data_IF_521014062763
#
_entry.id   IF_521014062763
#
_cell.length_a   1.000
_cell.length_b   1.000
_cell.length_c   1.000
_cell.angle_alpha   90.00
_cell.angle_beta   90.00
_cell.angle_gamma   90.00
#
_symmetry.space_group_name_H-M   'P 1'
#
loop_
_entity.id
_entity.type
_entity.pdbx_description
1 polymer ?
#
# COMPACT_ATOMS: atom_id res chain seq x y z
N UNK A 1 36.31 8.46 -21.78
CA UNK A 1 36.32 9.88 -20.35
C UNK A 1 35.85 9.48 -18.74
N UNK A 2 36.68 10.12 -18.16
CA UNK A 2 36.53 9.95 -16.80
C UNK A 2 35.22 9.69 -16.38
N UNK A 3 34.63 10.54 -16.82
CA UNK A 3 32.57 10.53 -16.41
C UNK A 3 31.70 9.05 -16.82
N UNK A 4 32.35 8.51 -18.25
CA UNK A 4 31.37 7.54 -18.45
C UNK A 4 32.54 6.27 -17.64
N UNK A 5 33.81 6.12 -18.07
CA UNK A 5 34.25 5.98 -16.87
C UNK A 5 33.42 5.04 -15.77
N UNK A 6 33.37 6.56 -14.90
CA UNK A 6 32.66 6.43 -13.36
C UNK A 6 31.48 5.79 -13.74
N UNK A 7 30.21 6.39 -14.79
CA UNK A 7 28.93 5.43 -14.20
C UNK A 7 29.39 3.78 -15.04
N UNK A 8 30.05 3.90 -15.54
CA UNK A 8 29.99 2.53 -16.21
C UNK A 8 30.70 1.33 -15.31
N UNK A 9 31.48 2.00 -14.16
CA UNK A 9 31.78 1.22 -12.70
C UNK A 9 30.62 1.05 -12.00
N UNK A 10 30.29 2.67 -12.21
CA UNK A 10 28.83 2.42 -10.99
C UNK A 10 27.74 1.34 -11.63
N UNK A 11 27.62 1.41 -12.65
CA UNK A 11 26.71 -0.09 -13.56
C UNK A 11 26.89 -1.35 -13.40
N UNK A 12 27.91 -1.66 -13.87
CA UNK A 12 28.98 -2.72 -13.49
C UNK A 12 28.94 -3.29 -11.66
N UNK A 13 29.16 -2.50 -11.19
CA UNK A 13 29.28 -2.60 -9.85
C UNK A 13 27.81 -2.72 -9.38
N UNK A 14 26.88 -3.24 -9.74
CA UNK A 14 25.24 -3.64 -10.07
C UNK A 14 24.94 -4.64 -10.30
N UNK A 15 25.87 -5.46 -11.22
CA UNK A 15 25.46 -6.28 -11.74
C UNK A 15 25.15 -7.75 -11.15
N UNK A 16 26.45 -7.97 -9.73
CA UNK A 16 25.84 -8.99 -8.53
C UNK A 16 24.68 -8.50 -7.71
N UNK A 17 24.07 -7.22 -7.88
CA UNK A 17 22.82 -7.08 -7.07
C UNK A 17 21.53 -7.38 -8.19
N UNK A 18 22.00 -8.12 -9.53
CA UNK A 18 20.79 -8.18 -10.82
C UNK A 18 20.37 -9.49 -10.51
N UNK A 19 21.81 -10.56 -10.19
CA UNK A 19 22.27 -11.87 -10.37
C UNK A 19 21.56 -12.34 -9.10
N UNK A 20 21.40 -11.84 -7.69
CA UNK A 20 21.19 -11.76 -6.12
C UNK A 20 19.20 -11.61 -6.13
N UNK A 21 19.04 -10.74 -7.34
CA UNK A 21 17.83 -10.71 -7.57
C UNK A 21 17.52 -12.00 -8.38
N UNK A 22 17.68 -12.29 -9.36
CA UNK A 22 17.37 -13.79 -10.04
C UNK A 22 17.38 -14.69 -8.97
N UNK A 23 18.22 -15.41 -8.17
CA UNK A 23 18.19 -15.82 -7.33
C UNK A 23 16.92 -15.49 -6.12
N UNK A 24 16.65 -14.87 -5.27
CA UNK A 24 15.80 -13.78 -4.68
C UNK A 24 14.39 -14.07 -5.29
N UNK A 25 14.13 -14.27 -6.69
CA UNK A 25 12.63 -14.19 -7.13
C UNK A 25 12.68 -15.86 -7.43
N UNK A 26 14.13 -16.33 -7.53
CA UNK A 26 13.73 -18.06 -7.81
C UNK A 26 13.25 -18.19 -9.48
N UNK A 27 13.60 -17.15 -10.11
CA UNK A 27 12.81 -16.98 -12.00
C UNK A 27 13.01 -18.15 -12.74
N UNK A 28 14.04 -19.50 -12.01
CA UNK A 28 13.71 -20.72 -13.28
C UNK A 28 12.71 -21.31 -12.47
N UNK A 29 12.10 -21.64 -11.55
CA UNK A 29 10.97 -22.22 -10.72
C UNK A 29 10.12 -21.96 -11.31
N UNK A 30 9.50 -19.91 -11.64
CA UNK A 30 8.87 -19.53 -11.75
C UNK A 30 8.47 -19.56 -13.48
N UNK A 31 9.31 -19.80 -14.07
CA UNK A 31 9.10 -19.99 -15.73
C UNK A 31 8.74 -21.62 -15.59
N UNK A 32 9.22 -22.33 -14.95
CA UNK A 32 8.79 -23.87 -14.75
C UNK A 32 7.69 -23.84 -14.54
N UNK A 33 6.76 -23.35 -13.71
CA UNK A 33 5.86 -23.12 -13.41
C UNK A 33 4.77 -22.62 -14.58
N UNK A 34 5.48 -21.75 -15.22
CA UNK A 34 4.27 -20.94 -16.18
C UNK A 34 4.04 -22.07 -17.34
N UNK A 35 5.21 -22.72 -17.66
CA UNK A 35 5.17 -23.77 -18.49
C UNK A 35 3.98 -24.60 -18.50
N UNK A 36 3.99 -25.04 -17.40
CA UNK A 36 2.92 -26.35 -16.23
C UNK A 36 1.35 -25.69 -16.39
N UNK A 37 1.50 -24.55 -16.23
CA UNK A 37 0.10 -23.34 -16.08
C UNK A 37 -0.53 -23.56 -18.01
N UNK A 38 0.64 -22.88 -18.84
CA UNK A 38 -0.18 -22.92 -19.90
C UNK A 38 -0.34 -24.10 -20.20
N UNK A 39 0.22 -25.31 -20.31
CA UNK A 39 0.12 -26.96 -20.69
C UNK A 39 -1.66 -27.10 -19.58
N UNK A 40 -1.24 -26.96 -18.83
CA UNK A 40 -3.04 -26.91 -18.08
C UNK A 40 -4.21 -26.04 -19.02
N UNK A 41 -3.54 -24.85 -19.45
CA UNK A 41 -4.72 -24.12 -19.79
C UNK A 41 -5.05 -24.50 -21.29
N UNK A 42 -4.20 -25.35 -22.00
CA UNK A 42 -4.46 -26.23 -22.97
C UNK A 42 -5.21 -27.52 -23.29
N UNK A 43 -4.93 -28.26 -22.10
CA UNK A 43 -5.41 -29.61 -21.99
C UNK A 43 -7.77 -29.22 -22.13
N UNK A 44 -7.93 -29.95 -22.72
CA UNK A 44 -9.38 -30.61 -22.84
C UNK A 44 -9.78 -30.76 -22.15
N UNK A 45 -11.17 -29.47 -21.67
CA UNK A 45 -11.80 -29.59 -20.15
C UNK A 45 -11.73 -28.50 -19.82
N UNK A 46 -10.28 -27.57 -19.92
CA UNK A 46 -9.98 -26.50 -18.89
C UNK A 46 -10.90 -25.82 -19.06
N UNK A 47 -11.46 -24.81 -20.07
CA UNK A 47 -13.14 -24.54 -19.58
C UNK A 47 -14.28 -24.71 -19.31
N UNK A 48 -14.26 -25.94 -18.51
CA UNK A 48 -15.67 -26.95 -17.91
C UNK A 48 -15.92 -25.93 -16.70
N UNK A 49 -14.55 -25.81 -16.17
CA UNK A 49 -14.58 -24.62 -14.64
C UNK A 49 -13.78 -23.42 -14.85
N UNK A 50 -14.98 -22.63 -15.35
CA UNK A 50 -14.55 -21.07 -15.48
C UNK A 50 -13.97 -20.51 -14.36
N UNK A 51 -14.15 -20.88 -13.18
CA UNK A 51 -13.60 -20.07 -11.81
C UNK A 51 -12.35 -20.74 -11.79
N UNK A 52 -11.95 -21.67 -11.53
CA UNK A 52 -10.27 -22.96 -11.81
C UNK A 52 -9.86 -22.28 -13.07
N UNK A 53 -10.44 -21.77 -14.15
CA UNK A 53 -9.35 -21.91 -15.47
C UNK A 53 -9.23 -19.31 -15.25
N UNK A 54 -9.89 -19.30 -14.88
CA UNK A 54 -9.67 -17.96 -14.42
C UNK A 54 -8.55 -17.85 -13.47
N UNK A 55 -8.40 -18.19 -12.55
CA UNK A 55 -7.65 -18.03 -11.26
C UNK A 55 -5.97 -18.73 -12.00
N UNK A 56 -6.55 -20.06 -12.80
CA UNK A 56 -5.27 -20.49 -13.40
C UNK A 56 -4.56 -18.90 -14.52
N UNK A 57 -5.44 -18.54 -14.98
CA UNK A 57 -5.07 -18.13 -16.40
C UNK A 57 -4.68 -16.34 -15.69
N UNK A 58 -4.76 -16.12 -14.57
CA UNK A 58 -4.51 -15.03 -13.57
C UNK A 58 -3.05 -14.95 -12.94
N UNK A 59 -2.84 -16.11 -12.37
CA UNK A 59 -1.69 -16.70 -12.17
C UNK A 59 -0.79 -16.74 -13.02
N UNK A 60 -1.12 -17.08 -14.06
CA UNK A 60 -0.07 -17.19 -15.30
C UNK A 60 0.40 -16.02 -15.85
N UNK A 61 -0.45 -15.19 -15.92
CA UNK A 61 -0.48 -13.91 -16.21
C UNK A 61 0.42 -12.78 -15.28
N UNK A 62 0.36 -12.66 -13.99
CA UNK A 62 1.15 -12.79 -12.84
C UNK A 62 2.91 -13.27 -12.67
N UNK A 63 2.73 -14.63 -12.83
CA UNK A 63 4.42 -15.07 -13.01
C UNK A 63 4.59 -14.80 -14.49
N UNK A 64 4.08 -14.63 -15.27
CA UNK A 64 4.68 -13.85 -16.67
C UNK A 64 4.90 -12.41 -16.33
N UNK A 65 4.54 -11.55 -16.09
CA UNK A 65 5.14 -9.79 -15.29
C UNK A 65 6.03 -9.74 -14.96
N UNK A 66 6.39 -11.15 -14.12
CA UNK A 66 7.31 -10.93 -13.02
C UNK A 66 8.64 -11.35 -14.14
N UNK A 67 8.92 -12.39 -15.11
CA UNK A 67 9.65 -12.79 -15.73
C UNK A 67 9.70 -11.41 -16.96
N UNK A 68 9.05 -11.19 -17.06
CA UNK A 68 9.35 -9.79 -18.05
C UNK A 68 9.54 -8.89 -17.68
N UNK A 69 9.34 -8.40 -16.56
CA UNK A 69 10.23 -6.95 -15.81
C UNK A 69 11.42 -7.28 -15.21
N UNK A 70 12.13 -8.97 -14.77
CA UNK A 70 13.55 -9.09 -14.60
C UNK A 70 14.01 -8.92 -16.10
N UNK A 71 13.29 -9.37 -16.88
CA UNK A 71 14.08 -9.45 -18.70
C UNK A 71 14.42 -7.65 -19.21
N UNK A 72 13.48 -7.03 -19.16
CA UNK A 72 13.11 -5.53 -19.03
C UNK A 72 14.40 -5.02 -18.19
N UNK A 73 14.61 -5.13 -17.51
CA UNK A 73 15.85 -4.63 -16.28
C UNK A 73 17.08 -5.30 -16.68
N UNK A 74 17.13 -6.95 -17.18
CA UNK A 74 18.14 -6.90 -17.91
C UNK A 74 18.47 -6.61 -19.61
N UNK A 75 17.86 -6.25 -20.03
CA UNK A 75 17.73 -5.23 -21.23
C UNK A 75 18.09 -4.07 -20.95
N UNK A 76 17.55 -2.93 -20.24
CA UNK A 76 17.86 -1.93 -20.00
C UNK A 76 19.31 -1.79 -19.45
N UNK A 77 20.15 -2.68 -18.74
CA UNK A 77 20.95 -2.81 -18.17
C UNK A 77 22.02 -3.05 -19.53
N UNK A 78 22.03 -4.27 -20.22
CA UNK A 78 22.31 -4.01 -21.28
C UNK A 78 22.61 -3.03 -22.78
N UNK A 79 21.41 -2.58 -22.69
CA UNK A 79 21.08 -1.42 -23.56
C UNK A 79 22.45 -0.15 -22.99
N UNK A 80 21.96 0.38 -21.82
CA UNK A 80 22.42 0.98 -20.80
C UNK A 80 24.35 1.17 -21.03
N UNK A 81 24.51 0.00 -20.64
CA UNK A 81 25.98 -0.42 -20.97
C UNK A 81 26.55 0.12 -22.10
N UNK A 82 25.89 -0.69 -23.23
CA UNK A 82 26.16 -0.29 -25.04
C UNK A 82 26.20 1.07 -24.97
N UNK A 83 25.52 1.89 -24.66
CA UNK A 83 25.49 3.15 -24.68
C UNK A 83 26.72 3.77 -24.35
N UNK A 84 26.93 3.67 -23.31
CA UNK A 84 28.11 3.89 -22.11
C UNK A 84 29.45 3.67 -23.07
N UNK A 85 29.38 2.51 -23.81
CA UNK A 85 30.75 2.01 -24.38
C UNK A 85 30.85 2.74 -25.91
N UNK A 86 29.52 3.29 -26.47
CA UNK A 86 29.37 3.93 -27.78
C UNK A 86 29.72 5.24 -27.69
N UNK A 87 29.14 5.80 -26.15
CA UNK A 87 29.48 7.19 -26.38
C UNK A 87 30.68 7.65 -25.46
N UNK A 88 32.05 6.59 -24.89
CA UNK A 88 33.31 6.90 -24.37
C UNK A 88 34.24 6.01 -25.81
N UNK A 89 33.80 5.56 -26.34
CA UNK A 89 34.59 5.33 -27.65
C UNK A 89 34.65 6.51 -29.09
N UNK A 90 33.27 7.05 -28.97
CA UNK A 90 32.77 8.24 -29.81
C UNK A 90 33.35 9.95 -28.84
N UNK A 91 33.78 9.57 -27.93
CA UNK A 91 33.88 10.80 -27.06
C UNK A 91 32.52 12.08 -27.46
N UNK A 92 31.48 11.32 -27.43
CA UNK A 92 30.24 12.59 -27.61
C UNK A 92 29.69 12.59 -26.12
N UNK A 93 30.25 13.80 -25.52
CA UNK A 93 29.71 14.42 -24.36
C UNK A 93 28.21 14.56 -24.52
N UNK A 94 27.42 15.09 -25.81
CA UNK A 94 26.22 15.00 -25.82
C UNK A 94 25.49 14.04 -25.42
N UNK A 95 25.32 12.57 -25.07
CA UNK A 95 25.13 11.74 -25.09
C UNK A 95 25.09 11.48 -22.95
N UNK A 96 26.19 12.48 -22.49
CA UNK A 96 26.29 11.71 -21.31
C UNK A 96 25.23 12.01 -20.39
N UNK A 97 24.01 12.81 -20.40
CA UNK A 97 22.87 12.98 -20.25
C UNK A 97 21.99 11.78 -20.12
N UNK A 98 21.67 11.57 -21.20
CA UNK A 98 20.90 9.91 -21.73
C UNK A 98 21.43 8.89 -20.97
N UNK A 99 22.87 8.90 -20.81
CA UNK A 99 23.78 7.92 -19.90
C UNK A 99 23.77 7.87 -18.83
N UNK A 100 23.49 9.31 -18.50
CA UNK A 100 23.06 9.27 -16.65
C UNK A 100 21.86 8.83 -16.04
N UNK A 101 20.60 9.48 -17.06
CA UNK A 101 19.85 9.13 -16.99
C UNK A 101 18.91 7.52 -17.02
N UNK A 102 20.05 6.66 -18.17
CA UNK A 102 19.58 5.74 -18.00
C UNK A 102 20.01 4.32 -17.08
N UNK A 103 21.60 4.93 -16.19
CA UNK A 103 21.90 4.40 -15.09
C UNK A 103 21.22 4.95 -14.00
N UNK A 104 20.24 6.22 -13.61
CA UNK A 104 19.64 6.42 -12.44
C UNK A 104 18.07 5.12 -12.82
N UNK A 105 17.74 4.89 -13.87
CA UNK A 105 16.58 4.92 -14.25
C UNK A 105 16.76 3.17 -13.85
N UNK A 106 18.05 2.52 -14.23
CA UNK A 106 18.40 1.09 -13.88
C UNK A 106 18.57 0.70 -12.58
N UNK A 107 19.45 1.91 -11.66
CA UNK A 107 19.39 1.60 -10.01
C UNK A 107 17.61 1.91 -9.72
N UNK A 108 17.19 2.70 -10.18
CA UNK A 108 15.50 2.80 -9.39
C UNK A 108 15.22 1.48 -9.81
N UNK A 109 14.59 1.15 -10.83
CA UNK A 109 13.73 0.08 -11.25
C UNK A 109 14.85 -1.48 -10.59
N UNK A 110 15.97 -1.49 -10.19
CA UNK A 110 16.57 -2.36 -9.52
C UNK A 110 16.30 -2.55 -7.82
N UNK A 111 16.04 -1.32 -7.46
CA UNK A 111 15.81 -1.44 -6.11
C UNK A 111 14.28 -1.62 -6.09
N UNK A 112 13.44 -1.18 -7.08
CA UNK A 112 12.10 -1.42 -6.50
C UNK A 112 11.79 -2.77 -6.80
N UNK A 113 12.15 -3.58 -7.84
CA UNK A 113 11.96 -5.14 -7.91
C UNK A 113 12.88 -5.80 -7.23
N UNK A 114 14.07 -5.46 -6.68
CA UNK A 114 14.34 -5.97 -4.89
C UNK A 114 13.44 -6.00 -3.71
N UNK A 115 13.19 -4.42 -3.75
CA UNK A 115 11.55 -4.29 -2.84
C UNK A 115 10.34 -5.32 -2.88
N UNK A 116 9.81 -5.87 -3.91
CA UNK A 116 9.36 -6.39 -4.60
C UNK A 116 9.46 -7.96 -4.19
N UNK A 117 10.57 -8.70 -4.15
CA UNK A 117 11.18 -9.66 -3.14
C UNK A 117 10.81 -9.83 -2.02
N UNK A 118 11.03 -8.96 -0.76
CA UNK A 118 10.72 -8.74 0.23
C UNK A 118 9.41 -8.60 0.41
N UNK A 119 8.42 -8.84 -0.36
CA UNK A 119 7.09 -8.96 0.04
C UNK A 119 6.81 -10.60 -0.33
N UNK A 120 7.19 -10.92 0.98
CA UNK A 120 7.11 -12.46 0.43
C UNK A 120 5.84 -13.10 1.89
N UNK A 121 4.99 -11.49 2.24
CA UNK A 121 3.80 -12.35 2.94
C UNK A 121 2.96 -13.12 2.18
N UNK A 122 1.55 -14.05 3.11
CA UNK A 122 0.81 -14.26 2.46
C UNK A 122 -0.13 -13.43 1.71
N UNK A 123 -0.51 -12.29 2.18
CA UNK A 123 -1.48 -11.60 1.33
C UNK A 123 -0.44 -10.59 1.06
N UNK A 124 0.87 -10.48 1.37
CA UNK A 124 1.23 -8.94 0.34
C UNK A 124 1.07 -8.71 -1.03
N UNK A 125 0.77 -9.84 -1.68
CA UNK A 125 0.27 -9.29 -3.34
C UNK A 125 -1.35 -8.78 -3.45
N UNK A 126 -1.63 -8.63 -2.62
CA UNK A 126 -3.43 -8.90 -2.45
C UNK A 126 -3.81 -6.92 -2.65
N UNK A 127 -4.87 -6.63 -2.72
CA UNK A 127 -5.41 -4.89 -2.79
C UNK A 127 -5.19 -4.65 -1.51
N UNK A 128 -5.22 -3.61 -1.06
CA UNK A 128 -5.20 -2.75 0.27
C UNK A 128 -6.33 -2.01 0.69
N UNK A 129 -7.09 -2.36 1.84
CA UNK A 129 -8.21 -1.52 2.10
C UNK A 129 -7.45 -0.54 3.44
N UNK A 130 -7.91 0.89 3.21
CA UNK A 130 -7.06 1.69 4.25
C UNK A 130 -8.21 2.18 4.51
N UNK A 131 -8.24 2.28 6.36
CA UNK A 131 -9.11 3.16 7.26
C UNK A 131 -8.45 3.80 7.97
N UNK A 132 -9.14 5.33 7.74
CA UNK A 132 -8.68 6.33 8.29
C UNK A 132 -9.43 7.23 9.65
N UNK A 133 -9.21 7.30 10.53
CA UNK A 133 -9.27 7.73 11.50
C UNK A 133 -8.85 9.07 12.16
N UNK A 134 -9.86 10.36 12.01
CA UNK A 134 -8.96 11.52 13.47
C UNK A 134 -9.30 10.96 14.66
N UNK A 135 -7.92 11.38 15.60
CA UNK A 135 -7.23 11.37 16.23
C UNK A 135 -7.84 12.63 17.23
N UNK A 136 -6.99 12.54 18.08
CA UNK A 136 -7.30 13.79 19.33
C UNK A 136 -6.78 14.76 18.75
N UNK A 137 -7.85 16.00 18.60
CA UNK A 137 -7.25 17.42 18.04
C UNK A 137 -8.71 18.04 17.73
N UNK A 138 -9.68 17.64 17.47
CA UNK A 138 -11.01 18.45 16.93
C UNK A 138 -11.04 18.22 15.58
N UNK A 139 -11.83 19.61 15.04
CA UNK A 139 -11.82 20.00 13.64
C UNK A 139 -10.25 20.04 13.34
N UNK A 140 -8.98 20.68 13.93
CA UNK A 140 -7.76 20.00 12.92
C UNK A 140 -7.11 18.80 12.61
N UNK A 141 -7.75 17.66 13.19
CA UNK A 141 -7.52 16.09 13.37
C UNK A 141 -8.11 16.09 12.16
N UNK A 142 -9.60 16.35 12.12
CA UNK A 142 -10.45 16.26 10.80
C UNK A 142 -9.62 16.22 9.14
N UNK A 143 -9.39 17.84 9.55
CA UNK A 143 -8.53 18.37 8.48
C UNK A 143 -7.31 17.64 8.31
N UNK A 144 -6.41 17.19 9.38
CA UNK A 144 -5.23 16.30 8.93
C UNK A 144 -6.29 14.61 8.34
N UNK A 145 -6.54 14.19 8.76
CA UNK A 145 -7.20 13.10 8.21
C UNK A 145 -7.66 13.29 6.53
N UNK A 146 -8.34 13.88 6.42
CA UNK A 146 -8.62 14.33 4.92
C UNK A 146 -7.31 14.61 4.12
N UNK A 147 -5.93 14.89 4.93
CA UNK A 147 -4.76 15.24 4.22
C UNK A 147 -4.45 14.60 4.41
N UNK A 148 -4.46 13.42 4.87
CA UNK A 148 -3.79 11.96 4.60
C UNK A 148 -4.45 11.13 3.54
N UNK A 149 -5.64 11.55 3.93
CA UNK A 149 -6.40 10.35 2.54
C UNK A 149 -6.17 10.82 1.11
N UNK A 150 -5.81 11.94 1.07
CA UNK A 150 -5.08 12.82 -0.17
C UNK A 150 -3.78 12.66 -0.51
N UNK A 151 -2.74 12.36 0.66
CA UNK A 151 -1.18 12.10 0.03
C UNK A 151 -1.35 10.29 -0.24
N UNK A 152 -2.01 9.42 0.30
CA UNK A 152 -2.12 7.98 -0.16
C UNK A 152 -3.19 7.85 -1.27
N UNK A 153 -3.92 8.41 -1.59
CA UNK A 153 -4.61 8.39 -3.37
C UNK A 153 -3.71 9.26 -4.11
N UNK A 154 -2.83 9.92 -3.55
CA UNK A 154 -1.85 10.55 -4.51
C UNK A 154 -0.98 9.26 -4.86
N UNK A 155 -0.57 9.10 -3.72
CA UNK A 155 0.39 7.75 -3.79
C UNK A 155 0.00 6.52 -4.51
N UNK A 156 -0.72 6.15 -4.52
CA UNK A 156 -1.36 4.92 -5.39
C UNK A 156 -1.56 5.40 -6.84
N UNK A 157 -2.65 6.43 -7.25
CA UNK A 157 -2.15 7.37 -8.43
C UNK A 157 -0.99 7.11 -9.50
N UNK A 158 0.09 7.39 -8.69
CA UNK A 158 1.58 7.38 -9.04
C UNK A 158 2.07 6.24 -9.46
N UNK A 159 1.78 5.07 -8.84
CA UNK A 159 2.21 4.06 -8.89
C UNK A 159 1.22 3.15 -9.42
N UNK A 160 0.19 4.13 -10.52
CA UNK A 160 -0.49 3.01 -11.43
C UNK A 160 -1.67 2.37 -10.66
N UNK A 161 -1.83 2.34 -9.11
CA UNK A 161 -3.02 2.03 -8.98
C UNK A 161 -4.42 1.99 -8.99
N UNK A 162 -5.58 1.47 -9.05
CA UNK A 162 -6.88 2.31 -9.09
C UNK A 162 -7.10 2.51 -7.77
N UNK A 163 -7.44 3.77 -7.55
CA UNK A 163 -7.80 4.01 -5.91
C UNK A 163 -9.39 4.50 -5.52
N UNK A 164 -10.20 3.77 -4.98
CA UNK A 164 -11.65 3.80 -5.03
C UNK A 164 -11.92 4.25 -3.57
N UNK A 165 -12.96 5.45 -3.22
CA UNK A 165 -13.55 5.70 -1.88
C UNK A 165 -14.11 5.41 -1.77
N UNK A 166 -14.51 4.51 -0.65
CA UNK A 166 -15.69 2.93 -0.02
C UNK A 166 -16.27 3.95 0.72
N UNK A 167 -15.60 4.41 1.58
CA UNK A 167 -16.56 5.23 2.68
C UNK A 167 -15.86 6.28 3.29
N UNK A 168 -16.79 6.99 3.46
CA UNK A 168 -16.23 8.55 4.59
C UNK A 168 -17.34 9.21 5.41
N UNK A 169 -16.63 9.64 6.39
CA UNK A 169 -17.78 11.03 7.23
C UNK A 169 -16.98 12.17 7.67
N UNK A 170 -18.16 12.99 6.73
CA UNK A 170 -17.55 14.45 7.15
C UNK A 170 -16.86 14.95 8.70
N UNK A 171 -16.27 15.64 8.52
CA UNK A 171 -15.73 16.64 9.90
C UNK A 171 -17.04 17.44 9.76
N UNK A 172 -16.68 18.22 11.46
CA UNK A 172 -18.32 19.13 11.25
C UNK A 172 -18.67 20.53 11.11
N UNK A 173 -16.81 20.43 10.91
CA UNK A 173 -16.65 22.07 10.60
C UNK A 173 -15.40 21.92 9.05
N UNK A 174 -14.83 20.72 9.19
CA UNK A 174 -13.72 20.69 7.87
C UNK A 174 -13.30 19.20 8.02
N UNK A 175 -12.93 18.99 7.01
CA UNK A 175 -12.07 17.11 7.13
C UNK A 175 -13.17 16.44 7.43
N UNK A 176 -12.32 15.28 7.32
CA UNK A 176 -12.76 13.83 7.68
C UNK A 176 -12.91 13.30 8.58
N UNK A 177 -13.90 12.49 9.80
CA UNK A 177 -13.99 12.15 10.84
C UNK A 177 -13.43 10.69 10.34
N UNK A 178 -13.86 10.16 9.56
CA UNK A 178 -13.42 8.91 9.03
C UNK A 178 -13.04 8.74 7.50
N UNK A 179 -12.43 7.88 6.62
CA UNK A 179 -12.39 7.54 5.21
C UNK A 179 -12.24 6.18 5.07
N UNK A 180 -12.34 5.65 3.74
CA UNK A 180 -11.97 3.76 3.81
C UNK A 180 -11.78 3.89 2.63
N UNK A 181 -10.20 3.91 1.67
CA UNK A 181 -10.10 3.45 0.45
C UNK A 181 -9.59 1.95 0.24
N UNK A 182 -9.94 1.88 -0.85
CA UNK A 182 -9.50 0.94 -1.32
C UNK A 182 -8.77 1.08 -2.54
N UNK A 183 -7.63 0.43 -2.53
CA UNK A 183 -5.94 0.67 -3.59
C UNK A 183 -5.76 -0.64 -3.91
N UNK A 184 -6.42 -0.91 -5.28
CA UNK A 184 -6.42 -2.13 -5.90
C UNK A 184 -5.35 -1.98 -6.87
N UNK A 185 -4.78 -3.25 -6.82
CA UNK A 185 -3.21 -3.19 -7.78
C UNK A 185 -2.44 -4.49 -7.30
N UNK A 186 -1.54 -4.84 -8.08
CA UNK A 186 -0.38 -6.30 -7.26
C UNK A 186 0.48 -5.46 -6.22
N UNK A 187 0.47 -6.31 -5.28
CA UNK A 187 1.37 -5.82 -4.22
C UNK A 187 0.81 -4.76 -3.23
N UNK A 188 -0.13 -4.12 -3.76
CA UNK A 188 -0.83 -3.04 -2.78
C UNK A 188 -0.83 -3.14 -1.12
N UNK A 189 -1.33 -3.81 -0.91
CA UNK A 189 -1.22 -4.05 0.70
C UNK A 189 0.16 -4.66 1.02
N UNK A 190 0.98 -5.03 0.82
CA UNK A 190 2.46 -5.39 0.58
C UNK A 190 2.66 -4.58 0.96
N UNK A 191 2.87 -3.45 0.31
CA UNK A 191 3.84 -1.95 0.48
C UNK A 191 3.12 -1.27 1.76
N UNK A 192 1.76 -1.04 1.82
CA UNK A 192 1.05 -0.12 2.35
C UNK A 192 0.86 -0.99 3.94
N UNK A 193 1.16 -1.69 4.04
CA UNK A 193 1.20 -2.50 5.47
C UNK A 193 2.14 -1.69 6.30
N UNK A 194 3.47 -1.25 5.92
CA UNK A 194 4.14 -0.50 6.46
C UNK A 194 3.64 0.70 6.69
N UNK A 195 2.38 1.49 6.57
CA UNK A 195 2.10 2.93 6.63
C UNK A 195 0.81 2.29 8.12
N UNK A 196 0.49 0.99 8.63
CA UNK A 196 -0.63 0.81 9.28
C UNK A 196 0.13 1.85 10.92
N UNK A 197 -0.73 2.49 11.47
CA UNK A 197 -0.41 3.22 12.33
C UNK A 197 -1.07 4.68 12.79
N UNK A 198 -0.32 5.50 13.98
CA UNK A 198 -1.39 6.91 14.58
C UNK A 198 0.24 7.68 13.43
N UNK A 199 -0.19 8.87 13.14
CA UNK A 199 0.64 10.06 12.44
C UNK A 199 -0.04 10.94 12.96
N UNK A 200 1.21 11.97 13.18
CA UNK A 200 1.02 12.91 14.16
C UNK A 200 1.45 14.33 13.61
N UNK A 201 0.67 15.12 13.20
CA UNK A 201 0.64 16.24 12.82
C UNK A 201 1.17 17.45 13.59
N UNK A 202 2.26 18.67 12.86
CA UNK A 202 2.87 19.73 13.84
C UNK A 202 2.39 20.84 12.80
N UNK A 203 1.84 21.62 12.94
CA UNK A 203 1.62 23.05 12.03
C UNK A 203 1.01 24.13 12.92
N UNK A 204 1.05 25.11 12.56
CA UNK A 204 -0.24 26.07 12.53
C UNK A 204 -1.41 25.79 12.26
N UNK A 205 -2.73 25.84 13.05
CA UNK A 205 -3.73 25.80 12.85
C UNK A 205 -4.40 26.78 11.46
N UNK A 206 -4.97 26.56 10.47
CA UNK A 206 -5.64 27.27 10.06
C UNK A 206 -7.09 27.89 10.46
N UNK A 207 -7.54 27.15 11.70
CA UNK A 207 -8.69 26.75 12.38
C UNK A 207 -8.23 27.90 13.60
N UNK A 208 -7.10 27.65 13.82
CA UNK A 208 -7.23 29.11 14.80
C UNK A 208 -6.90 30.23 14.96
N UNK A 209 -7.57 31.35 15.13
CA UNK A 209 -7.42 32.43 14.99
C UNK A 209 -5.84 33.05 15.82
N UNK A 210 -5.39 32.90 16.61
CA UNK A 210 -4.33 33.39 17.24
C UNK A 210 -3.06 32.54 16.80
N UNK A 211 -3.24 32.34 15.72
CA UNK A 211 -1.59 31.42 14.89
C UNK A 211 -0.99 30.12 16.05
N UNK A 212 -1.66 29.85 16.91
CA UNK A 212 -0.85 28.56 17.60
C UNK A 212 -0.48 27.66 16.93
N UNK A 213 0.87 26.83 17.16
CA UNK A 213 1.19 25.60 16.53
C UNK A 213 0.15 24.47 17.19
N UNK A 214 -0.29 23.49 16.33
CA UNK A 214 -1.30 22.51 17.55
C UNK A 214 -0.18 21.37 17.07
N UNK A 215 -0.83 20.38 17.51
CA UNK A 215 -0.28 18.93 16.95
C UNK A 215 -1.65 18.04 17.04
N UNK A 216 -1.57 17.56 16.42
CA UNK A 216 -3.28 16.75 16.02
C UNK A 216 -2.95 15.29 15.72
N UNK A 217 -3.07 14.60 15.54
CA UNK A 217 -3.31 12.65 15.33
C UNK A 217 -4.38 12.18 14.98
N UNK A 218 -3.66 11.01 13.59
CA UNK A 218 -5.10 10.45 13.03
C UNK A 218 -4.40 9.10 12.60
N UNK A 219 -5.26 8.12 12.97
CA UNK A 219 -4.68 6.98 12.40
C UNK A 219 -5.23 6.10 11.14
N UNK A 220 -3.93 5.69 10.59
CA UNK A 220 -4.30 4.79 9.56
C UNK A 220 -4.15 3.16 10.13
N UNK A 221 -5.63 2.45 9.56
CA UNK A 221 -5.38 0.90 9.57
C UNK A 221 -5.25 0.45 8.30
N UNK A 222 -4.57 -0.66 7.68
CA UNK A 222 -4.17 -1.26 6.65
C UNK A 222 -4.49 -2.57 6.53
N UNK A 223 -5.25 -3.19 5.92
CA UNK A 223 -5.72 -4.49 5.51
C UNK A 223 -5.69 -5.08 4.38
N UNK A 224 -5.56 -6.54 3.67
CA UNK A 224 -5.61 -6.78 2.68
C UNK A 224 -7.01 -7.21 2.54
N UNK A 225 -7.51 -6.83 1.02
CA UNK A 225 -8.82 -7.48 0.62
C UNK A 225 -8.60 -8.63 0.19
N UNK A 226 -9.61 -9.44 1.19
CA UNK A 226 -9.89 -10.87 0.47
C UNK A 226 -10.78 -11.37 0.20
N UNK A 227 -10.39 -12.06 -1.19
CA UNK A 227 -11.08 -13.23 -2.15
C UNK A 227 -12.16 -13.81 -0.97
N UNK A 228 -13.22 -14.37 -1.39
CA UNK A 228 -14.15 -15.38 -0.67
C UNK A 228 -13.61 -16.76 -0.52
N UNK A 229 -11.99 -16.98 -0.15
CA UNK A 229 -12.24 -18.30 -0.15
C UNK A 229 -10.72 -18.74 0.67
N UNK A 230 -10.64 -17.53 1.85
CA UNK A 230 -10.51 -18.15 3.18
C UNK A 230 -11.32 -18.84 4.15
N UNK A 231 -10.35 -19.74 4.72
CA UNK A 231 -11.32 -20.72 6.03
C UNK A 231 -11.93 -20.37 6.87
N UNK A 232 -12.23 -18.88 7.01
CA UNK A 232 -13.04 -18.19 8.15
C UNK A 232 -14.71 -18.53 7.77
N UNK A 233 -15.22 -19.20 8.19
CA UNK A 233 -16.63 -19.35 8.20
C UNK A 233 -17.33 -18.66 9.16
N UNK A 234 -18.13 -17.34 8.73
CA UNK A 234 -18.45 -16.51 9.45
C UNK A 234 -19.68 -17.20 9.43
N UNK A 235 -20.48 -17.49 10.59
CA UNK A 235 -21.89 -18.19 10.89
C UNK A 235 -22.85 -16.63 10.72
N UNK A 236 -23.92 -16.96 10.20
CA UNK A 236 -24.64 -15.50 9.84
C UNK A 236 -25.39 -15.29 11.70
N UNK A 237 -25.66 -16.43 12.54
CA UNK A 237 -25.82 -16.53 14.06
C UNK A 237 -24.69 -15.22 14.95
N UNK A 238 -23.72 -14.85 14.54
CA UNK A 238 -22.36 -14.19 15.16
C UNK A 238 -22.84 -13.13 14.45
N UNK A 239 -23.92 -12.87 13.23
CA UNK A 239 -23.25 -11.12 13.19
C UNK A 239 -24.96 -10.67 13.27
N UNK A 240 -24.85 -9.48 14.24
CA UNK A 240 -25.53 -8.75 14.00
C UNK A 240 -25.68 -7.27 13.03
N UNK A 241 -26.57 -6.95 12.08
CA UNK A 241 -26.48 -6.69 11.01
C UNK A 241 -28.00 -5.43 11.59
N UNK A 242 -27.20 -3.97 11.44
CA UNK A 242 -28.02 -2.92 11.79
C UNK A 242 -27.85 -2.39 10.21
N UNK A 243 -29.21 -1.68 10.37
CA UNK A 243 -29.53 -0.63 8.79
C UNK A 243 -29.71 0.51 9.41
N UNK A 244 -29.30 1.93 8.82
CA UNK A 244 -29.63 3.04 9.30
C UNK A 244 -29.56 3.87 7.89
N UNK A 245 -29.60 4.60 8.28
CA UNK A 245 -29.83 6.05 7.22
C UNK A 245 -28.38 6.87 7.19
N UNK A 246 -28.07 6.78 6.02
CA UNK A 246 -26.75 7.60 5.39
C UNK A 246 -26.89 8.67 6.04
N UNK A 247 -25.29 9.03 6.57
CA UNK A 247 -25.41 10.72 6.86
C UNK A 247 -24.07 11.20 5.64
N UNK A 248 -24.84 12.25 5.57
CA UNK A 248 -23.93 13.17 4.40
C UNK A 248 -24.83 14.43 4.13
N UNK A 249 -23.73 15.54 2.93
CA UNK A 249 -24.47 16.26 2.46
C UNK A 249 -24.80 15.39 0.98
N UNK A 250 -26.07 14.70 1.03
CA UNK A 250 -26.78 14.19 -0.25
C UNK A 250 -28.37 14.82 -0.01
N UNK A 251 -28.54 14.77 -1.71
CA UNK A 251 -30.63 14.81 -1.75
C UNK A 251 -30.92 14.36 -1.30
N UNK A 252 -32.82 14.50 -1.23
CA UNK A 252 -34.14 14.10 -0.38
C UNK A 252 -33.96 12.33 -0.49
N UNK A 253 -33.06 11.93 -1.39
CA UNK A 253 -33.73 10.78 -1.52
C UNK A 253 -32.14 9.75 -0.70
N UNK A 254 -31.07 10.53 -0.48
CA UNK A 254 -29.99 10.06 0.22
C UNK A 254 -30.83 9.21 2.21
N UNK A 255 -31.33 10.70 2.25
CA UNK A 255 -31.96 10.73 3.94
C UNK A 255 -33.51 10.22 3.85
N UNK A 256 -33.80 9.24 3.04
CA UNK A 256 -35.01 8.60 3.00
C UNK A 256 -34.89 7.05 3.18
N UNK A 257 -33.72 6.77 2.29
CA UNK A 257 -33.47 5.13 2.18
C UNK A 257 -32.61 4.75 3.25
N UNK A 258 -32.62 3.99 4.09
CA UNK A 258 -31.67 2.77 5.04
C UNK A 258 -30.94 2.02 4.50
N UNK A 259 -29.87 2.50 3.20
CA UNK A 259 -29.13 1.84 2.70
C UNK A 259 -27.64 1.41 3.26
N UNK A 260 -27.34 2.16 3.96
CA UNK A 260 -26.21 1.88 4.99
C UNK A 260 -26.30 0.85 6.16
N UNK A 261 -24.92 0.38 6.18
CA UNK A 261 -24.87 -1.22 6.88
C UNK A 261 -23.76 -0.83 8.15
N UNK A 262 -24.53 -1.27 9.15
CA UNK A 262 -23.28 -1.87 10.20
C UNK A 262 -23.84 -3.28 10.26
N UNK A 263 -22.14 -3.74 10.70
CA UNK A 263 -22.13 -5.43 10.82
C UNK A 263 -21.23 -5.49 12.24
N UNK A 264 -21.45 -5.97 13.58
CA UNK A 264 -21.48 -6.11 14.14
C UNK A 264 -20.96 -8.37 14.32
N UNK A 265 -19.55 -8.12 14.68
CA UNK A 265 -19.84 -9.18 14.88
C UNK A 265 -19.59 -9.66 16.22
N UNK A 266 -20.81 -10.72 16.35
CA UNK A 266 -20.74 -10.68 18.08
C UNK A 266 -19.51 -11.34 19.42
N UNK A 267 -18.82 -12.49 18.47
CA UNK A 267 -17.80 -12.93 19.15
C UNK A 267 -16.77 -12.35 19.58
N UNK A 268 -16.19 -11.40 18.41
CA UNK A 268 -15.25 -10.42 18.81
C UNK A 268 -15.05 -9.08 18.75
N UNK A 269 -16.48 -8.33 18.69
CA UNK A 269 -17.04 -6.89 19.07
C UNK A 269 -16.67 -6.28 17.70
N UNK A 270 -15.93 -6.38 16.83
CA UNK A 270 -15.49 -5.63 15.57
C UNK A 270 -16.84 -5.58 15.02
N UNK A 271 -16.98 -4.08 14.48
CA UNK A 271 -17.84 -3.16 14.07
C UNK A 271 -17.44 -2.91 12.52
N UNK A 272 -17.89 -2.99 11.65
CA UNK A 272 -17.95 -2.76 9.96
C UNK A 272 -18.86 -1.72 9.37
N UNK A 273 -18.80 -0.57 8.92
CA UNK A 273 -19.74 -0.21 8.71
C UNK A 273 -19.58 0.53 6.57
N UNK A 274 -20.49 0.14 6.12
CA UNK A 274 -20.62 0.72 4.52
C UNK A 274 -21.89 1.39 4.27
N UNK A 275 -21.57 2.42 3.18
CA UNK A 275 -22.67 3.61 3.01
C UNK A 275 -22.47 4.25 1.55
N UNK A 276 -21.81 3.59 0.69
CA UNK A 276 -21.23 4.06 0.00
C UNK A 276 -22.09 4.17 -1.72
N UNK A 277 -22.73 2.59 -1.77
CA UNK A 277 -23.84 2.47 -2.41
C UNK A 277 -24.72 2.63 -2.02
N UNK A 278 -26.21 3.00 -3.67
CA UNK A 278 -27.40 3.05 -3.41
C UNK A 278 -27.89 1.78 -2.90
N UNK A 279 -27.60 0.50 -3.32
CA UNK A 279 -28.21 -1.09 -2.78
C UNK A 279 -27.41 -1.48 -1.41
N UNK A 280 -28.65 -1.59 -0.58
CA UNK A 280 -28.45 -2.38 0.64
C UNK A 280 -27.68 -3.28 0.59
N UNK A 281 -27.80 -4.68 -0.70
CA UNK A 281 -27.18 -5.69 -1.03
C UNK A 281 -25.21 -5.37 -0.85
N UNK A 282 -25.57 -4.53 -2.01
CA UNK A 282 -24.08 -4.23 -2.46
C UNK A 282 -23.10 -3.41 -0.99
N UNK A 283 -23.77 -2.91 -0.32
CA UNK A 283 -23.19 -2.08 1.42
C UNK A 283 -23.05 -3.49 1.96
N UNK A 284 -24.00 -4.36 2.36
CA UNK A 284 -23.63 -5.37 3.09
C UNK A 284 -22.37 -6.61 2.25
N UNK A 285 -22.26 -6.52 1.00
CA UNK A 285 -21.27 -7.38 0.16
C UNK A 285 -19.86 -6.71 0.71
N UNK A 286 -19.67 -5.60 0.50
CA UNK A 286 -18.16 -5.09 0.86
C UNK A 286 -18.16 -4.91 2.57
N UNK A 287 -19.11 -4.70 3.50
CA UNK A 287 -18.97 -4.70 4.81
C UNK A 287 -18.37 -5.97 5.28
N UNK A 288 -19.33 -6.97 4.66
CA UNK A 288 -18.83 -8.40 5.05
C UNK A 288 -17.14 -8.77 4.47
N UNK A 289 -16.69 -7.87 3.27
CA UNK A 289 -15.49 -8.14 2.82
C UNK A 289 -15.00 -7.93 3.79
N UNK A 290 -14.83 -6.18 4.34
CA UNK A 290 -14.23 -5.77 5.24
C UNK A 290 -14.26 -6.20 6.55
N UNK A 291 -15.07 -7.11 7.14
CA UNK A 291 -15.54 -8.34 8.64
C UNK A 291 -14.54 -9.51 7.89
N UNK A 292 -14.62 -9.61 7.05
CA UNK A 292 -13.32 -11.07 6.58
C UNK A 292 -12.03 -10.88 7.18
N UNK A 293 -11.77 -9.16 6.29
CA UNK A 293 -10.47 -8.80 6.46
C UNK A 293 -9.55 -8.48 8.08
N UNK A 294 -11.02 -7.81 8.76
CA UNK A 294 -10.33 -7.93 9.94
C UNK A 294 -10.22 -8.98 10.81
N UNK A 295 -11.17 -10.24 10.58
CA UNK A 295 -11.13 -10.99 11.36
C UNK A 295 -10.20 -11.98 11.05
N UNK A 296 -9.12 -11.98 9.80
CA UNK A 296 -8.49 -12.30 9.26
C UNK A 296 -7.19 -11.43 9.88
N UNK A 297 -6.90 -10.60 10.19
CA UNK A 297 -5.97 -9.82 11.33
C UNK A 297 -5.80 -10.34 12.23
N UNK A 298 -7.19 -10.46 12.74
CA UNK A 298 -7.53 -10.85 14.04
C UNK A 298 -6.53 -12.64 14.25
N UNK A 299 -6.99 -13.12 13.23
CA UNK A 299 -6.15 -14.45 13.17
C UNK A 299 -5.06 -14.44 13.41
N UNK A 300 -4.57 -13.75 12.28
CA UNK A 300 -2.76 -13.68 12.07
C UNK A 300 -2.02 -13.41 13.70
N UNK A 301 -2.83 -11.91 13.93
CA UNK A 301 -2.48 -11.66 15.32
C UNK A 301 -2.48 -12.56 16.54
N UNK A 302 -3.46 -13.30 16.38
CA UNK A 302 -3.59 -14.40 17.71
C UNK A 302 -2.61 -15.82 16.92
N UNK A 303 -2.37 -15.74 16.20
CA UNK A 303 -0.78 -16.34 15.72
C UNK A 303 0.11 -15.71 16.41
N UNK A 304 0.17 -14.67 15.78
CA UNK A 304 1.75 -13.83 16.29
C UNK A 304 1.72 -13.08 17.77
N UNK A 305 0.47 -13.13 18.19
CA UNK A 305 0.24 -13.43 19.61
C UNK A 305 0.59 -14.12 20.50
N UNK A 306 0.62 -15.86 19.73
CA UNK A 306 0.87 -16.77 20.45
C UNK A 306 2.69 -16.51 20.39
N UNK A 307 3.42 -15.58 19.55
CA UNK A 307 4.49 -15.45 19.66
C UNK A 307 4.68 -14.29 20.62
N UNK A 308 4.02 -13.29 20.58
CA UNK A 308 3.78 -12.12 21.33
C UNK A 308 3.23 -12.19 22.69
N UNK A 309 3.44 -12.92 23.15
CA UNK A 309 2.70 -13.47 24.54
C UNK A 309 4.47 -13.22 25.50
N UNK A 310 4.92 -13.36 25.07
CA UNK A 310 6.18 -12.81 25.35
C UNK A 310 6.33 -11.32 25.54
N UNK A 311 5.69 -10.56 24.77
CA UNK A 311 6.16 -9.05 24.88
C UNK A 311 4.76 -7.99 24.82
N UNK A 312 3.94 -8.27 26.38
CA UNK A 312 3.38 -7.40 26.36
C UNK A 312 2.80 -5.91 26.02
N UNK A 313 1.52 -5.17 26.04
CA UNK A 313 1.11 -4.79 26.12
C UNK A 313 0.88 -3.12 24.52
N UNK A 314 -0.57 -3.35 24.31
CA UNK A 314 -1.25 -2.92 23.45
C UNK A 314 -0.94 -0.98 23.66
N UNK A 315 -0.63 -0.07 23.32
CA UNK A 315 -0.59 1.11 23.86
C UNK A 315 -2.03 1.74 23.16
N UNK A 316 -2.23 2.53 23.94
CA UNK A 316 -3.56 3.20 23.51
C UNK A 316 -3.15 4.32 23.07
N UNK A 317 -3.94 5.03 21.58
CA UNK A 317 -3.47 5.79 20.13
C UNK A 317 -3.51 7.47 21.94
N UNK A 318 -2.30 7.88 21.83
CA UNK A 318 -1.40 8.57 22.53
C UNK A 318 -0.22 8.53 22.44
N UNK A 319 0.48 9.82 23.03
CA UNK A 319 1.94 10.21 22.85
C UNK A 319 2.86 8.62 23.15
N UNK A 320 3.22 8.53 21.81
CA UNK A 320 4.17 7.27 22.30
C UNK A 320 4.07 6.30 20.91
N UNK A 321 2.88 6.02 20.37
CA UNK A 321 2.99 5.00 19.20
C UNK A 321 2.91 5.78 18.12
N UNK A 322 2.68 6.89 17.78
CA UNK A 322 3.13 8.16 16.20
C UNK A 322 4.43 6.88 15.63
N UNK A 323 3.71 6.27 14.49
CA UNK A 323 4.72 5.54 13.38
C UNK A 323 5.60 6.69 12.57
N UNK A 324 4.84 7.82 12.25
CA UNK A 324 5.32 9.39 11.84
C UNK A 324 5.17 10.37 12.31
N UNK A 325 6.38 11.27 11.96
CA UNK A 325 5.30 12.91 12.61
C UNK A 325 5.77 13.41 11.22
N UNK A 326 4.76 14.48 11.25
CA UNK A 326 5.00 15.24 10.01
C UNK A 326 4.80 16.65 10.48
N UNK A 327 5.88 17.60 10.18
CA UNK A 327 6.22 18.89 10.86
C UNK A 327 6.31 19.89 9.88
N UNK A 328 5.28 20.86 10.12
CA UNK A 328 5.43 22.24 9.00
C UNK A 328 6.00 23.68 9.97
N UNK A 329 6.10 23.43 10.87
CA UNK A 329 7.14 24.30 11.56
C UNK A 329 7.17 23.57 12.83
N UNK A 330 8.63 24.87 12.99
CA UNK A 330 9.10 26.08 12.48
C UNK A 330 10.17 25.49 11.59
N UNK A 331 10.66 24.22 11.35
CA UNK A 331 11.16 23.91 10.19
C UNK A 331 9.98 22.76 9.48
N UNK A 332 10.29 22.17 8.51
CA UNK A 332 9.91 21.26 7.53
C UNK A 332 10.50 19.68 7.69
N UNK A 333 9.52 18.69 8.35
CA UNK A 333 9.91 17.30 8.53
C UNK A 333 9.51 16.63 8.32
N UNK A 334 9.46 15.34 7.73
CA UNK A 334 8.74 14.40 7.79
C UNK A 334 9.53 13.06 8.55
N UNK A 335 9.16 12.53 9.66
CA UNK A 335 10.34 11.48 10.22
C UNK A 335 9.73 10.13 11.09
N UNK A 336 9.94 9.04 10.13
CA UNK A 336 9.55 7.70 10.73
C UNK A 336 10.31 7.27 11.86
N UNK A 337 9.65 6.77 12.99
CA UNK A 337 10.41 7.19 14.24
C UNK A 337 10.85 5.24 14.25
N UNK A 338 10.07 4.67 13.52
CA UNK A 338 10.44 3.58 13.94
C UNK A 338 12.20 2.79 12.77
N UNK A 339 12.05 3.17 11.58
CA UNK A 339 12.95 3.21 10.78
C UNK A 339 14.43 4.35 10.93
N UNK A 340 13.74 5.72 11.59
CA UNK A 340 15.01 6.68 11.28
C UNK A 340 14.76 7.33 10.08
N UNK A 341 14.35 6.93 8.77
CA UNK A 341 13.81 7.92 7.85
C UNK A 341 13.54 9.00 7.90
N UNK A 342 13.76 10.15 7.47
CA UNK A 342 13.39 11.40 7.55
C UNK A 342 13.65 12.19 5.95
N UNK A 343 12.83 13.25 5.47
CA UNK A 343 12.69 13.72 4.21
C UNK A 343 12.31 15.38 5.41
N UNK A 344 13.26 16.63 4.36
CA UNK A 344 12.58 17.92 4.67
C UNK A 344 12.03 17.85 3.29
N UNK A 345 11.65 17.76 2.27
CA UNK A 345 10.77 17.75 1.76
C UNK A 345 9.37 17.60 1.83
N UNK A 346 8.45 18.12 3.14
CA UNK A 346 7.44 17.77 3.21
C UNK A 346 6.04 17.96 2.76
N UNK A 347 6.23 18.97 0.99
CA UNK A 347 5.54 18.82 0.16
C UNK A 347 5.07 17.60 -0.85
N UNK A 348 6.31 17.24 -1.13
CA UNK A 348 6.04 16.18 -1.71
C UNK A 348 5.59 15.16 -1.27
N UNK A 349 5.90 15.07 0.40
CA UNK A 349 5.60 13.93 1.05
C UNK A 349 4.13 13.77 0.96
N UNK A 350 3.61 14.83 1.15
CA UNK A 350 2.39 14.90 1.13
C UNK A 350 1.60 15.28 -0.19
N UNK A 351 1.94 15.32 -1.20
CA UNK A 351 1.68 14.48 -2.67
C UNK A 351 2.30 13.05 -3.17
N UNK A 352 2.17 12.41 -2.05
CA UNK A 352 2.54 10.54 -2.12
C UNK A 352 4.00 10.43 -2.21
N UNK A 353 4.65 11.04 -2.26
CA UNK A 353 6.19 10.78 -2.23
C UNK A 353 6.63 10.05 -0.89
N UNK A 354 5.81 8.85 -0.73
CA UNK A 354 6.07 7.79 0.25
C UNK A 354 7.35 6.60 0.24
N UNK A 355 7.69 6.45 -0.67
CA UNK A 355 8.34 5.31 -1.44
C UNK A 355 9.91 4.86 -0.18
N UNK A 356 10.47 6.43 -0.03
CA UNK A 356 11.63 6.09 0.77
C UNK A 356 10.94 5.88 2.04
N UNK A 357 9.84 6.00 2.74
CA UNK A 357 9.51 5.66 4.12
C UNK A 357 9.25 3.74 4.08
N UNK A 358 8.25 3.72 3.13
CA UNK A 358 8.05 2.32 2.97
C UNK A 358 9.17 1.32 2.73
N UNK A 359 9.84 1.71 2.06
CA UNK A 359 11.25 1.04 1.62
C UNK A 359 12.36 0.47 2.36
N UNK A 360 12.20 1.96 3.60
CA UNK A 360 13.05 2.09 4.66
C UNK A 360 12.50 1.00 5.90
N UNK A 361 11.40 0.69 5.64
CA UNK A 361 11.11 -0.22 6.46
C UNK A 361 10.42 -1.57 6.18
N UNK A 362 10.57 -2.07 4.95
CA UNK A 362 10.44 -3.13 4.54
C UNK A 362 11.86 -3.50 4.27
N UNK A 363 12.90 -2.96 4.38
CA UNK A 363 14.58 -3.47 4.30
C UNK A 363 14.73 -3.54 5.98
N UNK A 364 14.33 -3.04 6.89
CA UNK A 364 14.21 -3.15 8.41
C UNK A 364 13.53 -4.40 8.64
N UNK A 365 12.96 -5.03 7.74
CA UNK A 365 11.88 -5.98 8.46
C UNK A 365 12.48 -7.43 7.89
N UNK A 366 13.20 -7.61 6.77
CA UNK A 366 14.14 -8.32 5.93
C UNK A 366 14.98 -8.48 6.85
N UNK A 367 15.57 -7.75 7.60
CA UNK A 367 16.75 -8.16 8.40
C UNK A 367 16.84 -8.60 10.20
N UNK A 368 15.15 -8.64 9.99
CA UNK A 368 15.20 -9.75 11.58
C UNK A 368 14.32 -10.87 11.88
#
# INVERSE_FOLDING_TARGET
MLEFEELKLKLEGMRPDLEDLKDALKLEDIISEVAKLEAQAASEGFWDDLENSQKVLQKTSQLKAKVEKYNALCSLFDDTLTLIELADEEEDLSLLEEVTEGVDSFTSKLEEQRLETLLSGEYDGKNAILTFHAGAGGTEAQDWNEMLVRMYTHWGERHGFTVKMIDFLDGDEAGLKSAVLLIEGLNAYGYLKSENGVHRLVRVSPFDSSGRRHTSFASLEVMPEIDGDTSIEIKEDDLKVDTYRSGGAGGQHVNKTESAIRITHIPTGIVVACQNERSQHQNREVAMKMLKSKLIEIKEREHLDKIEDIKGVQKEIAWGSQIRSYVFMPYTLAKDHRTGFESGNIGAVMDGDLDGFINAYLKMNAEK
#
